data_IF_358942481257
#
_entry.id   IF_358942481257
#
_cell.length_a   1.000
_cell.length_b   1.000
_cell.length_c   1.000
_cell.angle_alpha   90.00
_cell.angle_beta   90.00
_cell.angle_gamma   90.00
#
_symmetry.space_group_name_H-M   'P 1'
#
loop_
_entity.id
_entity.type
_entity.pdbx_description
1 polymer ?
#
# COMPACT_ATOMS: atom_id res chain seq x y z
N UNK A 1 59.86 39.96 16.11
CA UNK A 1 59.56 38.78 16.83
C UNK A 1 58.05 38.38 16.97
N UNK A 2 57.39 39.20 17.73
CA UNK A 2 56.13 39.38 18.22
C UNK A 2 55.19 39.60 17.36
N UNK A 3 55.02 39.72 16.43
CA UNK A 3 54.52 40.09 15.24
C UNK A 3 54.15 38.61 14.52
N UNK A 4 55.24 38.38 13.67
CA UNK A 4 55.37 37.10 13.19
C UNK A 4 54.69 35.71 13.32
N UNK A 5 55.06 35.76 14.99
CA UNK A 5 54.57 34.79 15.58
C UNK A 5 53.32 34.45 16.35
N UNK A 6 52.63 35.96 16.00
CA UNK A 6 51.10 36.40 15.93
C UNK A 6 50.67 35.72 15.22
N UNK A 7 51.45 36.44 13.64
CA UNK A 7 50.32 35.91 12.08
C UNK A 7 50.64 34.39 11.97
N UNK A 8 51.56 33.75 12.53
CA UNK A 8 51.91 32.23 12.36
C UNK A 8 50.23 31.70 13.31
N UNK A 9 49.90 31.64 14.48
CA UNK A 9 49.43 31.30 15.46
C UNK A 9 47.81 31.92 14.78
N UNK A 10 47.63 33.13 14.13
CA UNK A 10 46.33 33.32 13.71
C UNK A 10 46.24 32.22 12.39
N UNK A 11 47.10 32.46 11.60
CA UNK A 11 46.96 30.88 10.26
C UNK A 11 46.68 29.85 10.51
N UNK A 12 47.33 29.12 11.41
CA UNK A 12 47.10 27.99 12.16
C UNK A 12 45.72 27.85 13.01
N UNK A 13 44.84 28.86 13.62
CA UNK A 13 43.66 29.15 14.13
C UNK A 13 42.68 29.01 13.09
N UNK A 14 43.18 29.90 11.87
CA UNK A 14 42.23 29.47 10.96
C UNK A 14 41.98 28.38 10.43
N UNK A 15 43.16 27.49 10.26
CA UNK A 15 42.83 25.81 9.29
C UNK A 15 42.27 25.08 10.44
N UNK A 16 42.55 25.56 11.84
CA UNK A 16 41.54 24.48 12.55
C UNK A 16 39.97 25.36 12.49
N UNK A 17 39.75 26.20 12.72
CA UNK A 17 38.00 26.67 12.55
C UNK A 17 37.57 26.09 11.65
N UNK A 18 38.39 26.28 10.29
CA UNK A 18 38.06 25.80 8.79
C UNK A 18 38.05 24.36 9.11
N UNK A 19 38.70 23.21 9.56
CA UNK A 19 38.29 21.79 9.53
C UNK A 19 37.12 21.62 10.95
N UNK A 20 37.24 22.35 11.61
CA UNK A 20 36.17 21.98 12.47
C UNK A 20 34.71 22.66 11.92
N UNK A 21 34.92 23.66 10.98
CA UNK A 21 33.62 23.87 10.24
C UNK A 21 33.49 23.23 9.34
N UNK A 22 34.07 22.47 8.58
CA UNK A 22 33.86 21.94 7.59
C UNK A 22 33.34 20.14 8.61
N UNK A 23 33.85 19.93 9.21
CA UNK A 23 33.32 18.41 9.65
C UNK A 23 31.80 18.47 10.38
N UNK A 24 31.82 19.94 10.81
CA UNK A 24 30.17 20.15 11.38
C UNK A 24 29.14 20.08 10.41
N UNK A 25 29.61 20.88 9.25
CA UNK A 25 28.80 21.20 8.12
C UNK A 25 28.49 19.47 7.92
N UNK A 26 29.54 18.76 7.39
CA UNK A 26 29.30 17.41 6.95
C UNK A 26 28.28 16.17 8.06
N UNK A 27 28.31 16.82 9.19
CA UNK A 27 27.92 16.35 10.08
C UNK A 27 26.15 16.70 10.17
N UNK A 28 25.84 18.04 9.69
CA UNK A 28 24.42 18.31 9.38
C UNK A 28 24.06 17.81 8.04
N UNK A 29 24.70 18.12 6.88
CA UNK A 29 24.16 17.16 5.82
C UNK A 29 23.71 16.11 6.43
N UNK A 30 24.66 15.10 6.75
CA UNK A 30 24.65 13.73 6.63
C UNK A 30 23.38 13.28 7.71
N UNK A 31 23.07 14.49 8.57
CA UNK A 31 21.87 14.07 9.42
C UNK A 31 20.89 14.37 8.77
N UNK A 32 20.68 15.48 7.88
CA UNK A 32 19.55 16.08 7.20
C UNK A 32 19.59 14.79 5.51
N UNK A 33 20.44 13.92 5.23
CA UNK A 33 20.28 13.43 4.55
C UNK A 33 19.62 11.71 4.54
N UNK A 34 20.02 11.55 5.80
CA UNK A 34 19.65 10.57 6.58
C UNK A 34 17.96 10.21 7.24
N UNK A 35 17.99 11.68 7.62
CA UNK A 35 16.20 12.02 7.93
C UNK A 35 15.81 12.06 6.55
N UNK A 36 16.02 12.40 5.58
CA UNK A 36 14.84 12.55 3.87
C UNK A 36 14.90 11.02 3.55
N UNK A 37 15.96 10.26 3.77
CA UNK A 37 16.03 9.01 3.53
C UNK A 37 14.85 8.08 4.05
N UNK A 38 14.96 8.22 6.13
CA UNK A 38 14.25 7.42 6.60
C UNK A 38 12.95 8.32 6.40
N UNK A 39 12.30 9.25 6.16
CA UNK A 39 11.19 9.31 5.71
C UNK A 39 10.66 8.66 4.44
N UNK A 40 11.54 8.54 3.71
CA UNK A 40 11.08 8.22 2.32
C UNK A 40 10.92 6.16 2.29
N UNK A 41 11.65 5.79 2.84
CA UNK A 41 11.50 4.68 3.37
C UNK A 41 10.33 4.18 4.16
N UNK A 42 9.97 4.74 4.91
CA UNK A 42 8.65 4.39 6.27
C UNK A 42 7.62 4.91 4.88
N UNK A 43 7.75 5.80 4.43
CA UNK A 43 6.70 6.27 2.95
C UNK A 43 6.48 5.09 2.67
N UNK A 44 7.72 4.66 1.67
CA UNK A 44 7.50 3.53 0.88
C UNK A 44 6.66 2.15 1.46
N UNK A 45 7.02 1.96 2.58
CA UNK A 45 6.77 0.80 3.27
C UNK A 45 5.56 0.76 3.53
N UNK A 46 5.10 2.05 4.01
CA UNK A 46 3.36 2.13 4.34
C UNK A 46 2.51 1.99 2.54
N UNK A 47 3.08 2.72 1.54
CA UNK A 47 2.54 2.48 0.58
C UNK A 47 2.47 0.80 0.02
N UNK A 48 3.35 0.31 0.44
CA UNK A 48 3.57 -0.99 0.27
C UNK A 48 2.63 -1.60 0.94
N UNK A 49 2.83 -1.73 2.21
CA UNK A 49 0.91 -2.10 3.22
C UNK A 49 -0.28 -1.73 2.94
N UNK A 50 -0.48 -0.97 1.93
CA UNK A 50 -1.47 0.00 1.88
C UNK A 50 -1.88 -1.47 0.26
N UNK A 51 -0.91 -1.59 -0.41
CA UNK A 51 -1.28 -2.28 -1.51
C UNK A 51 -1.37 -3.91 -1.48
N UNK A 52 -0.94 -4.24 -0.28
CA UNK A 52 -0.79 -5.57 0.69
C UNK A 52 -2.09 -6.03 0.53
N UNK A 53 -2.65 -4.93 1.50
CA UNK A 53 -4.40 -4.72 2.06
C UNK A 53 -5.14 -4.76 0.91
N UNK A 54 -4.75 -3.93 -0.16
CA UNK A 54 -5.92 -4.15 -1.34
C UNK A 54 -5.81 -5.39 -2.10
N UNK A 55 -4.52 -5.90 -2.24
CA UNK A 55 -4.57 -7.68 -3.00
C UNK A 55 -5.35 -8.29 -1.52
N UNK A 56 -5.31 -8.13 -0.50
CA UNK A 56 -5.94 -9.28 -0.19
C UNK A 56 -7.46 -9.14 0.39
N UNK A 57 -7.73 -7.71 0.04
CA UNK A 57 -9.39 -7.47 -0.09
C UNK A 57 -9.82 -8.24 -1.34
N UNK A 58 -9.20 -8.31 -2.60
CA UNK A 58 -8.73 -9.00 -3.74
C UNK A 58 -9.11 -10.55 -3.64
N UNK A 59 -7.87 -11.45 -2.67
CA UNK A 59 -7.95 -12.27 -2.64
C UNK A 59 -8.97 -13.12 -1.82
N UNK A 60 -9.98 -12.34 -0.76
CA UNK A 60 -10.90 -12.80 -0.46
C UNK A 60 -11.89 -12.57 -0.87
N UNK A 61 -12.39 -11.89 -2.11
CA UNK A 61 -13.92 -11.88 -2.43
C UNK A 61 -13.52 -12.79 -3.86
N UNK A 62 -12.38 -13.24 -3.92
CA UNK A 62 -12.09 -14.35 -5.15
C UNK A 62 -12.32 -15.96 -4.38
N UNK A 63 -12.15 -15.82 -3.56
CA UNK A 63 -12.69 -17.27 -2.68
C UNK A 63 -13.70 -17.17 -1.95
N UNK A 64 -14.65 -16.13 -1.72
CA UNK A 64 -15.85 -15.77 -0.91
C UNK A 64 -16.78 -16.17 -1.82
N UNK A 65 -16.96 -15.19 -2.80
CA UNK A 65 -17.45 -15.30 -3.87
C UNK A 65 -17.79 -16.54 -4.79
N UNK A 66 -17.00 -17.63 -4.87
CA UNK A 66 -17.25 -18.82 -5.38
C UNK A 66 -17.29 -19.98 -4.22
N UNK A 67 -17.67 -19.98 -3.48
CA UNK A 67 -17.18 -20.67 -2.25
C UNK A 67 -19.14 -21.18 -2.55
N UNK A 68 -18.54 -22.72 -2.51
CA UNK A 68 -20.14 -23.57 -2.37
C UNK A 68 -20.19 -24.75 -1.23
N UNK A 69 -21.37 -25.28 -1.52
CA UNK A 69 -21.51 -26.05 0.04
C UNK A 69 -20.61 -27.53 -0.33
N UNK A 70 -20.61 -27.62 -1.01
CA UNK A 70 -19.32 -28.96 -1.17
C UNK A 70 -18.09 -28.71 -1.63
N UNK A 71 -18.13 -27.59 -1.15
CA UNK A 71 -16.05 -27.08 -1.14
C UNK A 71 -15.42 -27.74 0.34
N UNK A 72 -14.46 -28.13 0.14
CA UNK A 72 -13.63 -28.62 1.67
C UNK A 72 -13.29 -27.72 2.83
N UNK A 73 -13.45 -28.07 3.93
CA UNK A 73 -13.02 -27.45 4.75
C UNK A 73 -12.22 -26.70 4.99
N UNK A 74 -11.43 -26.73 4.59
CA UNK A 74 -9.88 -25.68 4.43
C UNK A 74 -10.15 -24.44 3.58
N UNK A 75 -10.75 -25.07 2.44
CA UNK A 75 -11.14 -23.43 1.81
C UNK A 75 -12.23 -22.45 2.85
N UNK A 76 -13.17 -23.70 4.01
CA UNK A 76 -14.38 -22.86 4.28
C UNK A 76 -13.39 -21.82 5.65
N UNK A 77 -12.38 -22.58 6.04
CA UNK A 77 -10.98 -21.97 7.29
C UNK A 77 -10.59 -20.73 6.41
N UNK A 78 -9.72 -21.13 5.33
CA UNK A 78 -9.17 -19.72 4.48
C UNK A 78 -10.07 -18.39 4.39
N UNK A 79 -11.16 -18.80 3.93
CA UNK A 79 -11.65 -17.83 3.45
C UNK A 79 -12.63 -17.54 4.73
N UNK A 80 -12.43 -17.70 5.90
CA UNK A 80 -13.42 -17.25 6.96
C UNK A 80 -11.66 -16.72 7.41
N UNK A 81 -10.71 -16.82 7.67
CA UNK A 81 -9.16 -16.33 8.34
C UNK A 81 -9.29 -15.39 7.63
N UNK A 82 -9.26 -14.91 5.86
CA UNK A 82 -8.78 -14.25 5.17
C UNK A 82 -10.22 -12.71 5.57
N UNK A 83 -11.60 -13.20 6.08
CA UNK A 83 -12.85 -12.52 6.22
C UNK A 83 -12.43 -11.73 7.53
N UNK A 84 -11.51 -12.87 8.65
CA UNK A 84 -11.48 -11.62 9.59
C UNK A 84 -10.01 -10.60 9.72
N UNK A 85 -9.27 -11.53 9.27
CA UNK A 85 -8.14 -10.21 8.82
C UNK A 85 -8.74 -9.12 8.38
N UNK A 86 -9.09 -8.74 7.42
CA UNK A 86 -10.07 -8.13 6.81
C UNK A 86 -10.98 -6.77 7.81
N UNK A 87 -11.40 -7.90 8.47
CA UNK A 87 -12.35 -6.80 9.46
C UNK A 87 -11.74 -6.44 10.68
N UNK A 88 -10.51 -7.05 10.66
CA UNK A 88 -9.62 -5.98 12.08
C UNK A 88 -8.48 -4.83 11.41
N UNK A 89 -8.42 -4.74 9.85
CA UNK A 89 -7.67 -4.05 8.90
C UNK A 89 -8.44 -2.95 8.16
N UNK A 90 -9.71 -3.42 7.72
CA UNK A 90 -10.90 -2.03 7.05
C UNK A 90 -11.49 -1.27 7.82
N UNK A 91 -12.13 -0.33 7.74
CA UNK A 91 -12.94 0.56 8.70
C UNK A 91 -13.79 -0.37 8.48
N UNK A 92 -14.60 0.04 9.62
CA UNK A 92 -15.88 -0.63 9.89
C UNK A 92 -16.56 -0.82 8.50
N UNK A 93 -16.98 0.79 7.63
CA UNK A 93 -18.34 0.97 6.51
C UNK A 93 -17.36 0.07 5.48
N UNK A 94 -16.37 0.24 5.23
CA UNK A 94 -16.10 -0.26 4.02
C UNK A 94 -16.01 -1.78 4.34
N UNK A 95 -15.46 -2.35 5.26
CA UNK A 95 -15.55 -4.11 5.99
C UNK A 95 -17.54 -4.46 5.73
N UNK A 96 -18.04 -3.78 5.54
CA UNK A 96 -19.55 -4.24 5.47
C UNK A 96 -19.67 -4.05 4.08
N UNK A 97 -19.10 -2.96 3.61
CA UNK A 97 -19.26 -2.40 2.03
C UNK A 97 -19.01 -4.24 1.17
N UNK A 98 -17.74 -4.71 1.74
CA UNK A 98 -16.67 -5.72 1.25
C UNK A 98 -17.79 -7.39 1.49
N UNK A 99 -18.34 -6.94 3.19
CA UNK A 99 -18.87 -8.21 3.49
C UNK A 99 -20.36 -8.31 2.58
N UNK A 100 -21.14 -7.72 2.27
CA UNK A 100 -22.40 -6.98 1.01
C UNK A 100 -22.20 -7.38 0.05
N UNK A 101 -21.15 -6.97 -0.67
CA UNK A 101 -21.10 -7.64 -2.02
C UNK A 101 -20.29 -9.10 -2.16
N UNK A 102 -20.06 -10.03 -0.98
CA UNK A 102 -19.59 -11.44 -0.93
C UNK A 102 -21.20 -11.97 -0.75
N UNK A 103 -22.10 -11.88 0.45
CA UNK A 103 -23.36 -12.14 0.70
C UNK A 103 -24.49 -11.91 -0.13
N UNK A 104 -24.66 -10.79 -0.78
CA UNK A 104 -25.83 -10.12 -1.54
C UNK A 104 -25.28 -9.80 -2.71
N UNK A 105 -25.04 -10.78 -3.61
CA UNK A 105 -24.55 -10.70 -5.10
C UNK A 105 -25.32 -10.76 -5.79
N UNK A 106 -26.89 -10.63 -5.74
CA UNK A 106 -27.67 -10.24 -6.79
C UNK A 106 -28.34 -8.83 -6.48
N UNK A 107 -28.05 -8.20 -5.59
CA UNK A 107 -28.02 -6.88 -5.45
C UNK A 107 -27.02 -5.70 -5.36
N UNK A 108 -25.57 -6.58 -5.06
CA UNK A 108 -24.40 -5.70 -4.93
C UNK A 108 -23.76 -6.69 -5.75
N UNK A 109 -22.80 -5.61 -6.83
CA UNK A 109 -21.76 -5.72 -7.65
C UNK A 109 -20.77 -6.51 -6.57
N UNK A 110 -19.74 -7.61 -6.49
CA UNK A 110 -18.69 -7.75 -5.96
C UNK A 110 -17.43 -7.21 -6.09
N UNK A 111 -17.12 -6.40 -7.31
CA UNK A 111 -16.41 -5.98 -8.29
C UNK A 111 -16.71 -4.44 -7.91
N UNK A 112 -17.56 -3.94 -7.22
CA UNK A 112 -17.87 -2.65 -6.75
C UNK A 112 -17.47 -2.48 -5.45
N UNK A 113 -17.11 -3.75 -4.93
CA UNK A 113 -16.47 -3.63 -3.14
C UNK A 113 -15.00 -3.66 -3.08
N UNK A 114 -14.30 -4.02 -4.22
CA UNK A 114 -12.91 -4.51 -4.75
C UNK A 114 -12.68 -3.11 -5.24
N UNK A 115 -13.49 -2.03 -6.09
CA UNK A 115 -13.42 -0.71 -6.47
C UNK A 115 -12.97 0.35 -5.42
N UNK A 116 -13.97 0.11 -3.93
CA UNK A 116 -14.43 1.08 -3.22
C UNK A 116 -13.08 0.48 -2.21
N UNK A 117 -12.70 -0.53 -1.74
CA UNK A 117 -11.65 -0.98 -1.13
C UNK A 117 -10.25 -0.43 -1.83
N UNK A 118 -9.88 -0.54 -3.56
CA UNK A 118 -9.01 0.15 -3.89
C UNK A 118 -8.82 1.34 -3.85
N UNK A 119 -10.02 2.40 -3.94
CA UNK A 119 -9.95 3.68 -3.74
C UNK A 119 -10.00 4.51 -2.64
N UNK A 120 -10.11 3.53 -1.53
CA UNK A 120 -10.37 3.88 0.13
C UNK A 120 -8.19 3.74 0.33
N UNK A 121 -7.70 2.48 -0.27
CA UNK A 121 -6.76 2.03 0.59
C UNK A 121 -5.44 2.80 -0.06
N UNK A 122 -5.75 2.66 -1.82
CA UNK A 122 -4.63 3.55 -2.83
C UNK A 122 -5.03 4.78 -2.94
N UNK A 123 -5.81 5.41 -2.61
CA UNK A 123 -5.87 7.16 -2.60
C UNK A 123 -5.79 7.84 -4.15
N UNK A 124 -5.39 6.76 -5.20
CA UNK A 124 -4.68 7.49 -6.19
C UNK A 124 -5.68 8.47 -6.87
N UNK A 125 -5.10 9.56 -6.77
CA UNK A 125 -5.63 11.18 -7.51
C UNK A 125 -5.91 10.60 -9.27
N UNK A 126 -5.55 9.73 -9.88
CA UNK A 126 -5.50 9.14 -11.10
C UNK A 126 -6.76 7.74 -11.37
N UNK A 127 -7.52 7.51 -10.21
CA UNK A 127 -7.98 6.86 -10.40
C UNK A 127 -9.05 6.70 -10.70
N UNK A 128 -9.40 6.47 -12.23
CA UNK A 128 -10.54 6.65 -13.00
C UNK A 128 -10.85 5.07 -13.35
N UNK A 129 -10.48 3.86 -12.52
CA UNK A 129 -10.53 2.49 -12.78
C UNK A 129 -11.81 2.49 -12.43
N UNK A 130 -13.35 1.86 -14.04
CA UNK A 130 -14.41 1.61 -13.66
C UNK A 130 -14.55 -0.11 -13.44
N UNK A 131 -16.20 -0.16 -13.17
CA UNK A 131 -16.13 -1.42 -13.57
C UNK A 131 -16.02 -2.31 -14.59
N UNK A 132 -16.34 -1.52 -15.58
CA UNK A 132 -16.20 -2.18 -17.05
C UNK A 132 -14.47 -2.55 -17.53
N UNK A 133 -13.88 -1.98 -16.72
CA UNK A 133 -12.20 -2.20 -16.47
C UNK A 133 -11.63 -3.15 -15.55
N UNK A 134 -11.81 -4.14 -15.08
CA UNK A 134 -12.13 -5.18 -14.52
C UNK A 134 -12.69 -6.43 -15.23
N UNK A 135 -11.51 -6.97 -15.60
CA UNK A 135 -11.82 -8.19 -16.24
C UNK A 135 -12.11 -9.25 -15.12
N UNK A 136 -12.97 -10.05 -15.33
CA UNK A 136 -13.19 -11.21 -14.35
C UNK A 136 -13.81 -12.77 -15.35
N UNK A 137 -13.35 -12.86 -13.97
CA UNK A 137 -13.25 -14.98 -15.07
C UNK A 137 -13.63 -15.69 -14.29
N UNK A 138 -14.60 -16.44 -14.74
CA UNK A 138 -15.49 -17.80 -14.26
C UNK A 138 -15.17 -19.02 -15.18
N UNK A 139 -15.54 -20.24 -14.64
CA UNK A 139 -15.94 -21.12 -15.44
C UNK A 139 -17.14 -20.92 -16.87
N UNK A 140 -16.48 -21.32 -17.81
CA UNK A 140 -17.99 -21.62 -18.64
C UNK A 140 -18.26 -20.36 -19.28
N UNK A 141 -17.28 -19.21 -19.37
CA UNK A 141 -17.94 -17.66 -19.17
C UNK A 141 -18.13 -17.39 -21.04
N UNK A 142 -16.86 -18.22 -21.92
CA UNK A 142 -17.10 -18.40 -23.36
C UNK A 142 -18.51 -19.01 -23.83
N UNK A 143 -19.29 -19.99 -23.21
CA UNK A 143 -20.50 -20.69 -23.41
C UNK A 143 -21.42 -20.14 -23.04
N UNK A 144 -21.96 -19.09 -22.35
CA UNK A 144 -23.17 -18.25 -21.95
C UNK A 144 -23.67 -17.04 -22.74
N UNK A 145 -22.23 -16.48 -23.24
CA UNK A 145 -22.28 -15.77 -24.06
C UNK A 145 -22.42 -16.04 -25.78
N UNK A 146 -22.68 -16.75 -26.09
CA UNK A 146 -22.88 -17.56 -27.36
C UNK A 146 -24.36 -18.29 -27.05
N UNK A 147 -25.19 -18.66 -26.11
CA UNK A 147 -26.47 -18.82 -25.55
C UNK A 147 -27.22 -17.71 -25.60
N UNK A 148 -26.88 -16.55 -25.65
CA UNK A 148 -27.59 -15.24 -25.56
C UNK A 148 -27.64 -14.83 -26.62
N UNK A 149 -27.08 -15.34 -27.91
CA UNK A 149 -26.76 -14.85 -29.02
C UNK A 149 -27.43 -15.02 -30.15
N UNK A 150 -28.15 -16.67 -29.66
CA UNK A 150 -29.75 -16.90 -30.74
C UNK A 150 -31.12 -17.41 -29.81
#
# INVERSE_FOLDING_TARGET
MLLIDFLSYFNLFLVFAGALIGVFLNRVVQALVDRGLRQQTIKLEWEQKKREQAARVAEYMSYAWQLRSDDTMDIYRKTNQLGWELAMYLPAELYTHVRDGVMDANDKNPLSAILAARKHLLKDERDALTLDDIAFHFPNAKVISKAVEN
#
